data_IF_854052954246
#
_entry.id   IF_854052954246
#
_cell.length_a   1.000
_cell.length_b   1.000
_cell.length_c   1.000
_cell.angle_alpha   90.00
_cell.angle_beta   90.00
_cell.angle_gamma   90.00
#
_symmetry.space_group_name_H-M   'P 1'
#
loop_
_entity.id
_entity.type
_entity.pdbx_description
1 polymer ?
#
# COMPACT_ATOMS: atom_id res chain seq x y z
N UNK A 1 30.35 -15.63 -11.17
CA UNK A 1 29.68 -15.94 -9.62
C UNK A 1 30.27 -15.49 -8.80
N UNK A 2 29.52 -13.63 -8.40
CA UNK A 2 30.59 -13.79 -7.18
C UNK A 2 29.69 -13.59 -5.77
N UNK A 3 30.12 -14.14 -4.63
CA UNK A 3 29.60 -14.89 -3.93
C UNK A 3 29.10 -13.08 -2.85
N UNK A 4 27.75 -12.40 -2.69
CA UNK A 4 27.93 -10.94 -1.56
C UNK A 4 27.44 -11.97 -0.44
N UNK A 5 28.27 -12.22 0.11
CA UNK A 5 28.49 -12.35 1.77
C UNK A 5 27.70 -11.35 2.74
N UNK A 6 26.26 -11.60 2.46
CA UNK A 6 25.84 -10.36 3.94
C UNK A 6 26.39 -10.69 5.30
N UNK A 7 27.17 -9.58 4.99
CA UNK A 7 28.07 -9.32 7.01
C UNK A 7 26.69 -8.37 7.48
N UNK A 8 26.49 -8.32 8.78
CA UNK A 8 25.66 -7.84 9.20
C UNK A 8 25.95 -6.00 9.10
N UNK A 9 27.37 -5.56 9.39
CA UNK A 9 28.07 -4.03 9.68
C UNK A 9 28.16 -3.78 7.82
N UNK A 10 27.65 -4.08 6.89
CA UNK A 10 28.68 -3.85 5.45
C UNK A 10 27.60 -2.94 4.92
N UNK A 11 26.20 -2.81 5.30
CA UNK A 11 25.13 -1.89 4.33
C UNK A 11 25.91 -0.49 4.27
N UNK A 12 26.49 -0.38 2.80
CA UNK A 12 26.31 0.74 2.24
C UNK A 12 25.24 1.54 3.01
N UNK A 13 25.50 3.05 3.67
CA UNK A 13 24.15 3.39 3.78
C UNK A 13 23.76 4.63 2.95
N UNK A 14 22.73 3.79 2.24
CA UNK A 14 21.63 3.91 1.26
C UNK A 14 21.49 5.57 1.71
N UNK A 15 21.57 6.90 0.99
CA UNK A 15 20.83 7.98 1.22
C UNK A 15 19.36 8.08 1.04
N UNK A 16 18.69 6.81 0.29
CA UNK A 16 17.69 6.86 -0.11
C UNK A 16 16.87 5.52 0.87
N UNK A 17 15.64 5.74 1.28
CA UNK A 17 15.37 4.29 1.69
C UNK A 17 13.53 5.10 1.70
N UNK A 18 13.07 3.90 0.93
CA UNK A 18 11.62 3.85 0.70
C UNK A 18 11.27 2.76 2.02
N UNK A 19 10.21 3.90 2.76
CA UNK A 19 9.97 3.76 4.64
C UNK A 19 8.35 3.09 4.09
N UNK A 20 8.18 1.76 4.29
CA UNK A 20 6.84 1.42 4.20
C UNK A 20 6.27 1.62 6.17
N UNK A 21 5.37 2.43 5.92
CA UNK A 21 4.73 2.87 6.66
C UNK A 21 3.36 2.02 7.18
N UNK A 22 3.04 1.15 7.01
CA UNK A 22 1.53 0.44 7.23
C UNK A 22 0.48 1.24 6.88
N UNK A 23 -0.86 0.83 6.77
CA UNK A 23 -2.01 0.88 6.41
C UNK A 23 -2.67 2.03 7.35
N UNK A 24 -1.97 3.46 7.84
CA UNK A 24 -2.77 4.60 8.30
C UNK A 24 -2.52 4.66 9.63
N UNK A 25 -1.69 3.30 10.51
CA UNK A 25 -1.78 3.92 11.83
C UNK A 25 0.12 3.76 12.07
N UNK A 26 -0.10 4.45 13.10
CA UNK A 26 1.77 4.58 13.14
C UNK A 26 2.25 3.89 13.85
N UNK A 27 1.21 2.52 14.70
CA UNK A 27 1.18 1.31 15.29
C UNK A 27 1.43 0.25 14.05
N UNK A 28 1.27 0.05 13.28
CA UNK A 28 1.80 0.08 12.41
C UNK A 28 3.25 -0.87 11.28
N UNK A 29 4.17 0.93 11.69
CA UNK A 29 5.39 0.93 12.04
C UNK A 29 6.01 -0.06 11.93
N UNK A 30 7.28 -0.45 11.21
CA UNK A 30 8.50 -1.25 11.93
C UNK A 30 9.14 -0.43 12.69
N UNK A 31 10.28 -0.95 13.64
CA UNK A 31 11.21 0.05 14.59
C UNK A 31 12.21 0.26 13.40
N UNK A 32 12.85 -0.90 12.38
CA UNK A 32 13.41 -0.08 11.01
C UNK A 32 12.69 0.93 10.20
N UNK A 33 11.60 1.17 10.06
CA UNK A 33 10.66 2.42 9.12
C UNK A 33 10.91 3.36 10.18
N UNK A 34 10.76 3.71 11.28
CA UNK A 34 10.88 4.36 12.57
C UNK A 34 12.31 4.86 12.84
N UNK A 35 13.21 4.20 12.92
CA UNK A 35 14.86 4.65 12.59
C UNK A 35 15.26 5.16 11.62
N UNK A 36 14.89 4.57 9.91
CA UNK A 36 14.84 5.41 9.02
C UNK A 36 14.01 6.77 9.00
N UNK A 37 12.91 7.12 9.10
CA UNK A 37 12.26 8.46 9.36
C UNK A 37 12.53 9.13 10.70
N UNK A 38 13.67 8.63 11.58
CA UNK A 38 13.96 9.82 12.79
C UNK A 38 15.65 9.88 11.86
N UNK A 39 16.17 9.30 11.49
CA UNK A 39 17.42 9.71 10.48
C UNK A 39 17.36 10.80 9.61
N UNK A 40 16.07 10.51 8.89
CA UNK A 40 15.88 11.37 7.63
C UNK A 40 15.69 12.72 7.55
N UNK A 41 16.59 13.47 6.69
CA UNK A 41 16.75 15.27 6.73
C UNK A 41 15.83 15.90 5.73
N UNK A 42 14.93 14.75 5.12
CA UNK A 42 13.63 15.29 4.30
C UNK A 42 12.97 13.89 3.65
N UNK A 43 11.90 13.78 4.12
CA UNK A 43 10.47 13.06 4.02
C UNK A 43 9.45 13.32 3.09
N UNK A 44 9.40 12.44 1.80
CA UNK A 44 8.83 12.70 1.20
C UNK A 44 7.26 11.88 1.07
N UNK A 45 6.43 12.14 1.10
CA UNK A 45 4.78 11.60 1.30
C UNK A 45 4.04 11.81 0.14
N UNK A 46 3.57 10.57 -0.71
CA UNK A 46 2.29 10.81 -1.73
C UNK A 46 1.39 11.46 -1.00
N UNK A 47 0.38 12.51 -2.01
CA UNK A 47 -0.45 12.59 -1.82
C UNK A 47 -1.43 12.93 -2.61
N UNK A 48 -2.75 13.22 -2.98
CA UNK A 48 -3.60 13.15 -4.03
C UNK A 48 -4.34 14.48 -3.37
N UNK A 49 -4.55 15.10 -4.89
CA UNK A 49 -5.26 16.67 -4.58
C UNK A 49 -4.82 17.36 -5.90
N UNK A 50 -4.95 18.08 -5.79
CA UNK A 50 -4.90 18.99 -7.46
C UNK A 50 -3.86 20.21 -7.91
N UNK A 51 -2.68 20.18 -6.31
CA UNK A 51 -1.50 20.09 -6.01
C UNK A 51 -0.94 20.13 -4.84
N UNK A 52 -0.02 19.80 -4.66
CA UNK A 52 1.08 19.74 -3.11
C UNK A 52 0.78 20.53 -2.01
N UNK A 53 0.15 21.81 -2.52
CA UNK A 53 -0.22 22.16 -1.28
C UNK A 53 -1.76 21.94 -0.35
N UNK A 54 -2.49 21.46 -1.28
CA UNK A 54 -3.90 21.10 -1.13
C UNK A 54 -3.86 19.45 -1.03
N UNK A 55 -2.81 19.23 -1.54
CA UNK A 55 -2.88 17.17 -1.41
C UNK A 55 -3.20 16.90 0.13
N UNK A 56 -4.43 15.66 0.23
CA UNK A 56 -4.21 15.09 0.91
C UNK A 56 -3.23 13.68 1.45
N UNK A 57 -2.71 13.34 2.40
CA UNK A 57 -1.39 12.64 2.26
C UNK A 57 -1.72 11.57 3.56
N UNK A 58 -1.97 10.34 3.46
CA UNK A 58 -2.20 9.86 4.02
C UNK A 58 -1.09 9.00 5.29
N UNK A 59 0.34 8.97 4.84
CA UNK A 59 1.30 8.65 5.16
C UNK A 59 2.01 10.13 5.72
N UNK A 60 1.75 11.39 5.45
CA UNK A 60 1.50 12.76 6.18
C UNK A 60 0.94 12.51 7.37
N UNK A 61 -0.39 11.94 7.56
CA UNK A 61 -1.06 11.79 9.01
C UNK A 61 -0.88 11.09 9.49
N UNK A 62 0.00 9.72 9.11
CA UNK A 62 0.43 8.90 9.87
C UNK A 62 1.88 9.27 10.46
N UNK A 63 2.83 9.83 9.56
CA UNK A 63 3.81 10.65 10.65
C UNK A 63 3.75 11.58 11.45
N UNK A 64 2.45 12.85 11.56
CA UNK A 64 2.13 13.22 12.15
C UNK A 64 1.70 12.34 13.57
N UNK A 65 0.91 11.29 13.59
CA UNK A 65 0.43 10.37 14.75
C UNK A 65 1.64 9.68 15.36
N UNK A 66 2.94 9.56 14.56
CA UNK A 66 4.02 8.98 15.16
C UNK A 66 5.10 10.00 15.94
N UNK A 67 4.84 11.28 15.56
CA UNK A 67 5.83 12.67 15.50
C UNK A 67 5.89 13.52 14.97
N UNK A 68 4.76 14.45 15.50
CA UNK A 68 4.51 15.54 14.52
C UNK A 68 5.54 16.79 14.30
N UNK A 69 7.14 16.65 14.79
CA UNK A 69 7.99 17.22 14.38
C UNK A 69 8.87 16.42 13.20
N UNK A 70 8.24 15.60 12.81
CA UNK A 70 8.67 14.85 11.54
C UNK A 70 8.20 15.69 9.97
N UNK A 71 7.27 16.67 10.39
CA UNK A 71 6.12 16.86 9.85
C UNK A 71 7.02 18.11 9.14
N UNK A 72 7.59 18.91 9.82
CA UNK A 72 8.37 20.03 8.94
C UNK A 72 9.40 19.57 8.28
N UNK A 73 9.75 18.43 8.13
CA UNK A 73 10.98 17.88 7.34
C UNK A 73 10.05 17.13 5.77
N UNK A 74 8.55 17.22 5.43
CA UNK A 74 8.28 16.23 5.05
C UNK A 74 7.44 17.56 4.01
N UNK A 75 8.04 16.93 2.74
CA UNK A 75 7.17 17.24 1.62
C UNK A 75 5.95 16.06 0.70
N UNK A 76 5.16 16.70 0.58
CA UNK A 76 3.88 15.80 -0.60
C UNK A 76 4.24 16.17 -1.68
N UNK A 77 4.01 15.10 -2.44
CA UNK A 77 4.23 14.99 -3.58
C UNK A 77 2.77 14.27 -4.29
N UNK A 78 2.06 15.24 -5.16
CA UNK A 78 0.82 14.68 -5.23
C UNK A 78 1.23 14.07 -6.73
N UNK A 79 -0.31 13.19 -6.55
CA UNK A 79 -0.02 12.05 -7.57
C UNK A 79 -1.59 12.17 -8.08
N UNK A 80 -1.30 12.72 -9.17
CA UNK A 80 -2.47 12.68 -9.87
C UNK A 80 -3.40 11.82 -10.23
N UNK A 81 -5.35 11.82 -9.59
CA UNK A 81 -5.95 10.90 -9.45
C UNK A 81 -6.13 10.40 -10.98
N UNK A 82 -5.57 10.87 -12.24
CA UNK A 82 -5.89 10.90 -13.72
C UNK A 82 -5.70 9.44 -14.02
N UNK A 83 -7.18 8.97 -14.86
CA UNK A 83 -6.66 7.74 -15.67
C UNK A 83 -5.57 8.07 -17.08
N UNK A 84 -4.80 9.34 -16.84
CA UNK A 84 -3.79 8.79 -18.17
C UNK A 84 -2.62 8.94 -16.89
N UNK A 85 -1.94 7.39 -17.59
CA UNK A 85 -0.39 7.19 -16.62
C UNK A 85 0.51 8.31 -17.36
N UNK A 86 0.62 8.77 -18.22
CA UNK A 86 1.16 9.81 -18.79
C UNK A 86 1.77 10.89 -17.27
N UNK A 87 0.73 11.73 -16.85
CA UNK A 87 0.78 12.72 -15.57
C UNK A 87 1.41 11.84 -14.47
N UNK A 88 0.87 10.47 -14.02
CA UNK A 88 1.57 9.83 -13.09
C UNK A 88 2.89 9.44 -13.37
N UNK A 89 3.45 9.11 -14.38
CA UNK A 89 4.71 8.88 -14.65
C UNK A 89 5.75 10.65 -14.87
N UNK A 90 5.06 11.73 -15.09
CA UNK A 90 5.34 13.21 -14.93
C UNK A 90 6.04 13.22 -13.02
N UNK A 91 5.29 12.74 -12.45
CA UNK A 91 5.38 13.17 -10.91
C UNK A 91 6.27 12.16 -10.80
N UNK A 92 6.62 11.18 -10.98
CA UNK A 92 7.34 10.01 -10.57
C UNK A 92 9.12 10.42 -10.90
N UNK A 93 9.06 11.41 -12.45
CA UNK A 93 10.34 11.72 -12.89
C UNK A 93 10.47 12.90 -12.08
N UNK A 94 9.29 13.95 -11.75
CA UNK A 94 9.71 14.89 -10.77
C UNK A 94 10.62 14.33 -9.17
N UNK A 95 10.15 13.55 -8.91
CA UNK A 95 10.54 13.15 -7.22
C UNK A 95 12.06 12.67 -7.63
N UNK A 96 12.14 11.46 -8.53
CA UNK A 96 13.68 10.90 -9.15
C UNK A 96 14.59 12.23 -8.70
N UNK A 97 14.18 13.25 -9.65
CA UNK A 97 14.64 14.34 -9.58
C UNK A 97 15.40 15.07 -8.89
N UNK A 98 14.50 15.67 -7.64
CA UNK A 98 14.28 15.94 -6.67
C UNK A 98 15.30 14.59 -5.75
N UNK A 99 15.05 13.72 -5.69
CA UNK A 99 15.84 12.45 -4.92
C UNK A 99 17.31 12.13 -5.40
N UNK A 100 17.22 12.51 -7.03
CA UNK A 100 18.92 13.02 -7.20
C UNK A 100 19.64 14.02 -6.18
N UNK A 101 19.20 15.34 -6.58
CA UNK A 101 19.34 16.10 -6.06
C UNK A 101 19.88 16.26 -4.52
N UNK A 102 18.60 15.58 -4.14
CA UNK A 102 19.24 15.37 -2.07
C UNK A 102 20.51 14.50 -2.05
N UNK A 103 20.40 13.80 -3.24
CA UNK A 103 21.68 12.39 -2.77
C UNK A 103 22.89 13.72 -3.19
N UNK A 104 22.71 14.04 -3.66
CA UNK A 104 24.18 14.60 -4.71
C UNK A 104 24.93 16.13 -3.10
N UNK A 105 23.75 16.09 -2.40
CA UNK A 105 24.04 17.23 -1.19
C UNK A 105 23.99 16.36 -0.37
N UNK A 106 24.24 14.86 -0.30
CA UNK A 106 24.72 13.98 0.74
C UNK A 106 23.22 13.89 1.92
N UNK A 107 22.04 14.44 1.12
CA UNK A 107 21.23 14.13 2.73
C UNK A 107 20.43 12.79 3.08
N UNK A 108 20.19 12.23 3.69
CA UNK A 108 19.31 10.98 4.09
C UNK A 108 18.07 11.34 3.75
N UNK A 109 17.81 10.42 2.88
CA UNK A 109 15.97 10.76 2.35
C UNK A 109 15.12 9.72 2.81
N UNK A 110 14.17 10.33 3.19
CA UNK A 110 12.96 8.92 3.60
C UNK A 110 11.75 9.06 2.54
N UNK A 111 11.10 8.05 1.74
CA UNK A 111 10.13 7.98 1.17
C UNK A 111 9.13 7.56 1.19
N UNK A 112 8.45 8.31 2.38
CA UNK A 112 7.28 7.28 2.55
C UNK A 112 5.89 6.23 1.71
N UNK A 113 5.87 5.09 2.14
CA UNK A 113 4.87 4.33 0.90
C UNK A 113 3.34 3.79 1.64
N UNK A 114 2.72 3.81 1.53
CA UNK A 114 1.56 3.52 2.44
C UNK A 114 1.38 2.20 2.05
N UNK A 115 1.14 1.37 3.31
CA UNK A 115 1.25 -0.43 3.69
C UNK A 115 2.53 -1.29 3.26
N UNK A 116 2.56 -1.52 2.06
CA UNK A 116 4.55 -1.94 1.92
C UNK A 116 4.52 -2.11 0.79
N UNK A 117 5.73 -1.38 0.67
CA UNK A 117 6.18 -0.54 -1.14
C UNK A 117 6.27 -2.08 -1.94
N UNK A 118 6.56 -3.67 -1.55
CA UNK A 118 6.26 -4.87 -1.93
C UNK A 118 5.05 -4.97 -2.71
N UNK A 119 4.16 -4.58 -2.05
CA UNK A 119 2.43 -4.85 -2.19
C UNK A 119 1.98 -3.85 -3.54
N UNK A 120 2.10 -4.34 -4.57
CA UNK A 120 1.01 -3.26 -5.34
C UNK A 120 1.28 -1.56 -5.64
N UNK A 121 2.19 -1.40 -4.83
CA UNK A 121 2.90 -0.48 -4.87
C UNK A 121 3.42 1.02 -6.09
N UNK A 122 2.90 1.72 -6.16
CA UNK A 122 3.33 2.65 -7.64
C UNK A 122 4.74 3.39 -7.00
N UNK A 123 5.16 3.34 -5.89
CA UNK A 123 6.40 3.77 -5.83
C UNK A 123 7.39 2.83 -6.10
N UNK A 124 7.18 1.75 -7.07
CA UNK A 124 8.42 0.58 -7.65
C UNK A 124 9.01 1.47 -9.19
N UNK A 125 7.49 2.34 -10.10
CA UNK A 125 8.32 3.38 -10.70
C UNK A 125 9.17 4.29 -10.28
N UNK A 126 9.80 4.52 -9.39
CA UNK A 126 10.76 5.50 -9.13
C UNK A 126 11.91 4.43 -8.39
N UNK A 127 11.64 3.90 -7.97
CA UNK A 127 12.23 2.72 -7.72
C UNK A 127 13.65 2.25 -8.71
N UNK A 128 12.94 1.97 -10.00
CA UNK A 128 13.46 1.36 -11.21
C UNK A 128 14.08 2.46 -12.08
N UNK A 129 13.88 4.04 -12.28
CA UNK A 129 14.05 5.23 -12.39
C UNK A 129 15.60 5.37 -11.36
N UNK A 130 15.78 5.19 -10.11
CA UNK A 130 17.07 5.34 -9.32
C UNK A 130 17.76 3.92 -9.53
N UNK A 131 17.65 2.75 -9.91
CA UNK A 131 18.31 1.87 -10.47
C UNK A 131 18.76 2.21 -11.79
N UNK A 132 18.13 2.73 -12.79
CA UNK A 132 18.50 2.88 -14.34
C UNK A 132 19.63 3.84 -14.01
N UNK A 133 19.26 5.31 -13.26
CA UNK A 133 20.39 5.94 -12.86
C UNK A 133 21.34 5.66 -11.70
N UNK A 134 21.49 4.05 -11.53
CA UNK A 134 23.02 4.30 -10.84
C UNK A 134 22.69 4.38 -9.35
N UNK A 135 21.62 5.04 -8.76
CA UNK A 135 21.23 5.73 -7.43
C UNK A 135 20.97 3.90 -6.51
N UNK A 136 21.66 4.03 -5.26
CA UNK A 136 21.70 2.81 -4.48
C UNK A 136 20.74 3.23 -3.45
N UNK A 137 19.35 2.47 -3.11
CA UNK A 137 18.22 2.81 -1.99
C UNK A 137 18.10 1.39 -1.63
N UNK A 138 17.53 1.77 -0.55
CA UNK A 138 17.30 0.80 0.77
C UNK A 138 15.86 0.93 0.47
N UNK A 139 15.00 -0.56 1.18
CA UNK A 139 13.35 -0.68 1.71
C UNK A 139 12.94 -1.20 2.72
N UNK A 140 11.87 -0.68 3.69
CA UNK A 140 11.81 -1.58 5.11
C UNK A 140 10.97 -2.00 4.29
N UNK A 141 10.31 -3.67 5.25
CA UNK A 141 9.44 -3.95 5.51
C UNK A 141 8.10 -3.38 6.06
N UNK A 142 6.77 -3.74 5.34
CA UNK A 142 5.54 -3.04 6.04
C UNK A 142 4.20 -3.96 5.84
N UNK A 143 3.45 -3.37 6.75
CA UNK A 143 2.35 -4.54 6.95
C UNK A 143 1.35 -3.65 5.94
N UNK A 144 0.89 -4.63 5.10
CA UNK A 144 -0.26 -4.82 4.24
C UNK A 144 -1.58 -4.42 4.72
N UNK A 145 -2.54 -3.30 3.73
CA UNK A 145 -3.54 -3.27 4.77
C UNK A 145 -4.79 -4.39 5.08
N UNK A 146 -4.28 -5.39 3.97
CA UNK A 146 -4.78 -6.94 4.04
C UNK A 146 -4.74 -7.96 5.32
N UNK A 147 -3.44 -7.79 5.68
CA UNK A 147 -2.81 -8.11 7.45
C UNK A 147 -3.38 -7.52 8.45
N UNK A 148 -3.41 -5.97 8.39
CA UNK A 148 -3.94 -5.24 9.71
C UNK A 148 -5.63 -5.19 9.35
N UNK A 149 -6.60 -5.72 8.26
CA UNK A 149 -8.05 -5.56 8.09
C UNK A 149 -7.95 -7.35 8.70
N UNK A 150 -7.78 -8.13 8.29
CA UNK A 150 -7.46 -9.33 9.30
C UNK A 150 -7.58 -9.50 10.49
N UNK A 151 -6.65 -8.68 11.05
CA UNK A 151 -6.19 -8.73 12.60
C UNK A 151 -7.49 -8.08 13.15
N UNK A 152 -7.65 -6.93 12.24
CA UNK A 152 -8.87 -6.27 12.95
C UNK A 152 -9.75 -6.91 13.28
N UNK A 153 -10.67 -7.82 12.61
CA UNK A 153 -11.74 -8.84 12.27
C UNK A 153 -11.33 -9.71 12.88
N UNK A 154 -10.39 -9.93 13.43
CA UNK A 154 -9.99 -11.48 14.21
C UNK A 154 -10.23 -12.54 12.82
N UNK A 155 -9.77 -12.54 11.80
CA UNK A 155 -10.07 -13.10 10.60
C UNK A 155 -9.01 -14.11 10.52
N UNK A 156 -8.70 -15.35 10.10
CA UNK A 156 -7.28 -15.85 9.52
C UNK A 156 -7.36 -15.90 8.04
N UNK A 157 -6.58 -15.65 7.24
CA UNK A 157 -6.63 -15.63 6.18
C UNK A 157 -6.93 -16.77 5.66
N UNK A 158 -5.38 -17.67 6.03
CA UNK A 158 -5.53 -19.39 5.89
C UNK A 158 -5.43 -19.74 6.96
N UNK A 159 -5.89 -21.03 6.89
CA UNK A 159 -5.65 -22.16 7.74
C UNK A 159 -5.02 -23.40 6.95
N UNK A 160 -4.19 -24.10 8.07
CA UNK A 160 -3.32 -25.65 7.86
C UNK A 160 -3.27 -25.37 6.64
N UNK A 161 -3.62 -25.66 5.40
CA UNK A 161 -3.27 -25.93 3.78
C UNK A 161 -3.99 -25.50 2.83
N UNK A 162 -5.01 -24.59 3.19
CA UNK A 162 -5.49 -23.30 2.54
C UNK A 162 -4.61 -22.67 1.73
N UNK A 163 -4.88 -22.62 0.53
CA UNK A 163 -4.10 -21.27 -0.18
C UNK A 163 -4.66 -19.74 -0.12
N UNK A 164 -3.97 -18.83 -0.44
CA UNK A 164 -4.33 -17.49 -0.27
C UNK A 164 -3.53 -16.46 -1.83
N UNK A 165 -5.01 -16.34 -2.32
CA UNK A 165 -4.41 -15.09 -3.72
C UNK A 165 -5.14 -13.46 -3.17
N UNK A 166 -3.41 -12.68 -3.46
CA UNK A 166 -3.84 -11.60 -3.40
C UNK A 166 -4.23 -10.88 -5.12
N UNK A 167 -4.95 -9.86 -4.64
CA UNK A 167 -5.55 -9.54 -6.81
C UNK A 167 -5.73 -7.92 -6.40
N UNK A 168 -5.29 -7.34 -7.55
CA UNK A 168 -5.13 -5.48 -7.45
C UNK A 168 -6.33 -5.09 -8.15
N UNK A 169 -7.32 -6.21 -7.35
CA UNK A 169 -8.75 -5.52 -8.00
C UNK A 169 -9.01 -5.51 -9.77
N UNK A 170 -8.72 -6.27 -10.47
CA UNK A 170 -8.64 -6.63 -11.54
C UNK A 170 -9.02 -8.28 -11.94
N UNK A 171 -10.58 -8.56 -11.61
CA UNK A 171 -11.10 -9.87 -11.55
C UNK A 171 -12.29 -9.96 -12.44
N UNK A 172 -12.77 -10.90 -12.56
CA UNK A 172 -13.89 -11.28 -13.02
C UNK A 172 -14.71 -12.43 -11.74
N UNK A 173 -16.10 -12.27 -12.29
CA UNK A 173 -16.88 -13.12 -11.35
C UNK A 173 -16.76 -15.00 -11.46
N UNK A 174 -16.45 -14.76 -12.95
CA UNK A 174 -15.70 -15.83 -12.83
C UNK A 174 -14.17 -17.06 -12.50
N UNK A 175 -13.60 -16.02 -12.71
CA UNK A 175 -12.21 -15.86 -11.76
C UNK A 175 -12.45 -16.36 -10.24
N UNK A 176 -13.17 -15.71 -9.84
CA UNK A 176 -13.06 -15.52 -8.47
C UNK A 176 -14.30 -17.17 -7.70
N UNK A 177 -15.28 -17.37 -8.61
CA UNK A 177 -15.71 -18.62 -8.76
C UNK A 177 -14.62 -19.78 -8.56
N UNK A 178 -13.96 -19.75 -9.75
CA UNK A 178 -12.73 -20.71 -10.26
C UNK A 178 -11.93 -20.80 -8.71
N UNK A 179 -11.32 -20.03 -8.29
CA UNK A 179 -10.31 -19.85 -7.53
C UNK A 179 -11.05 -20.12 -6.03
N UNK A 180 -12.07 -19.73 -5.80
CA UNK A 180 -12.54 -20.54 -4.69
C UNK A 180 -13.20 -22.24 -4.87
N UNK A 181 -13.29 -22.38 -6.05
CA UNK A 181 -13.60 -23.82 -6.22
C UNK A 181 -12.61 -24.78 -6.20
N UNK A 182 -11.22 -24.26 -6.00
CA UNK A 182 -9.99 -24.66 -6.27
C UNK A 182 -9.44 -24.59 -4.45
N UNK A 183 -10.24 -24.11 -3.35
CA UNK A 183 -10.27 -24.35 -2.10
C UNK A 183 -8.89 -22.99 -1.85
N UNK A 184 -9.10 -21.72 -2.30
CA UNK A 184 -8.17 -20.60 -2.53
C UNK A 184 -9.15 -19.66 -1.22
N UNK A 185 -8.64 -18.52 -0.25
CA UNK A 185 -9.35 -17.90 0.01
C UNK A 185 -8.52 -16.73 -1.07
N UNK A 186 -9.37 -15.56 -1.05
CA UNK A 186 -8.96 -14.45 -1.54
C UNK A 186 -8.74 -13.09 -0.87
N UNK A 187 -8.26 -12.26 -1.67
CA UNK A 187 -7.92 -10.97 -1.14
C UNK A 187 -8.19 -9.83 -2.40
N UNK A 188 -9.02 -9.62 -2.33
CA UNK A 188 -9.30 -8.44 -3.40
C UNK A 188 -8.97 -6.86 -3.33
N UNK A 189 -7.95 -6.20 -3.50
CA UNK A 189 -7.87 -5.12 -3.06
C UNK A 189 -8.14 -3.93 -4.36
N UNK A 190 -8.19 -2.65 -3.92
CA UNK A 190 -8.86 -1.51 -5.20
C UNK A 190 -10.14 -2.48 -5.73
N UNK A 191 -11.33 -2.78 -5.07
CA UNK A 191 -12.45 -2.87 -5.15
C UNK A 191 -13.22 -2.13 -6.49
N UNK A 192 -12.55 -0.51 -6.13
CA UNK A 192 -13.48 0.18 -7.20
C UNK A 192 -13.47 -0.12 -8.94
N UNK A 193 -12.22 -1.07 -8.69
CA UNK A 193 -11.83 -1.31 -10.13
C UNK A 193 -12.47 -2.71 -10.65
N UNK A 194 -13.39 -3.73 -9.46
CA UNK A 194 -14.20 -4.80 -10.11
C UNK A 194 -15.39 -4.81 -9.02
N UNK A 195 -15.64 -3.64 -9.32
CA UNK A 195 -17.80 -3.34 -8.18
C UNK A 195 -18.60 -4.53 -8.99
N UNK A 196 -18.69 -4.73 -10.46
CA UNK A 196 -19.77 -5.61 -10.92
C UNK A 196 -19.41 -6.41 -10.76
N UNK A 197 -18.41 -7.13 -10.56
CA UNK A 197 -17.72 -8.50 -10.94
C UNK A 197 -17.64 -8.62 -9.25
N UNK A 198 -17.52 -8.10 -7.89
CA UNK A 198 -17.71 -8.43 -6.76
C UNK A 198 -19.07 -8.43 -6.74
N UNK A 199 -20.40 -8.10 -6.85
CA UNK A 199 -21.44 -7.55 -6.93
C UNK A 199 -21.87 -8.82 -7.54
N UNK A 200 -22.20 -9.17 -9.17
CA UNK A 200 -22.02 -10.81 -9.32
C UNK A 200 -21.93 -11.93 -8.61
N UNK A 201 -20.56 -11.78 -8.27
CA UNK A 201 -20.37 -13.24 -7.16
C UNK A 201 -21.38 -13.02 -6.39
N UNK A 202 -21.29 -11.76 -5.76
CA UNK A 202 -22.16 -11.79 -4.28
C UNK A 202 -23.69 -12.56 -4.62
N UNK A 203 -24.22 -12.46 -5.93
CA UNK A 203 -25.39 -12.73 -6.34
C UNK A 203 -25.59 -13.87 -6.23
N UNK A 204 -24.41 -14.51 -6.99
CA UNK A 204 -24.34 -16.03 -7.54
C UNK A 204 -24.30 -16.62 -6.43
N UNK A 205 -23.13 -16.29 -5.85
CA UNK A 205 -23.00 -17.61 -4.39
C UNK A 205 -22.76 -16.71 -3.31
N UNK A 206 -24.13 -16.80 -2.36
CA UNK A 206 -24.64 -16.28 -1.27
C UNK A 206 -23.95 -16.78 -0.04
N UNK A 207 -23.50 -18.30 -0.42
CA UNK A 207 -23.00 -18.94 0.82
C UNK A 207 -21.36 -18.68 1.24
N UNK A 208 -20.90 -17.59 -0.11
CA UNK A 208 -19.31 -17.64 -0.07
C UNK A 208 -19.51 -16.65 1.38
N UNK A 209 -18.11 -16.38 1.97
CA UNK A 209 -18.17 -15.70 2.92
C UNK A 209 -17.33 -14.26 2.79
N UNK A 210 -17.49 -13.03 2.99
CA UNK A 210 -17.64 -11.69 2.26
C UNK A 210 -16.84 -10.99 3.10
N UNK A 211 -15.94 -10.53 4.22
CA UNK A 211 -15.69 -9.64 4.66
C UNK A 211 -14.86 -8.24 4.21
N UNK A 212 -15.99 -7.45 4.01
CA UNK A 212 -15.31 -6.22 3.25
C UNK A 212 -14.58 -4.87 4.86
N UNK A 213 -13.93 -4.26 4.29
CA UNK A 213 -13.13 -3.12 4.73
C UNK A 213 -12.77 -1.74 4.07
N UNK A 214 -13.17 -1.33 4.68
CA UNK A 214 -12.46 0.08 4.12
C UNK A 214 -11.97 1.04 4.97
N UNK A 215 -11.08 1.93 4.74
CA UNK A 215 -9.84 2.69 5.56
C UNK A 215 -9.20 2.04 6.48
N UNK A 216 -8.92 1.04 6.07
CA UNK A 216 -8.20 0.32 7.17
C UNK A 216 -7.04 1.13 7.99
N UNK A 217 -6.95 0.71 9.02
CA UNK A 217 -5.64 1.61 10.01
C UNK A 217 -5.97 2.90 10.39
N UNK A 218 -7.26 3.34 10.26
CA UNK A 218 -7.73 4.93 9.89
C UNK A 218 -9.09 5.10 10.92
N UNK A 219 -8.90 6.51 12.02
CA UNK A 219 -10.36 5.93 12.88
C UNK A 219 -11.25 6.18 11.74
N UNK A 220 -11.27 5.97 10.38
CA UNK A 220 -12.56 6.16 9.81
C UNK A 220 -12.57 4.68 9.06
N UNK A 221 -12.01 3.59 9.47
CA UNK A 221 -12.33 2.22 9.61
C UNK A 221 -13.58 1.57 9.50
N UNK A 222 -14.12 0.97 8.38
CA UNK A 222 -15.38 -0.04 8.74
C UNK A 222 -14.94 -1.36 8.09
N UNK A 223 -15.82 -1.99 8.81
CA UNK A 223 -15.88 -3.50 8.38
C UNK A 223 -17.64 -4.13 8.49
N UNK A 224 -17.70 -4.91 7.52
CA UNK A 224 -18.62 -5.71 7.25
C UNK A 224 -18.99 -6.72 6.73
N UNK A 225 -20.03 -7.88 7.10
CA UNK A 225 -19.95 -8.82 6.26
C UNK A 225 -21.39 -8.81 5.77
N UNK A 226 -22.37 -7.85 5.94
CA UNK A 226 -23.87 -7.63 5.25
C UNK A 226 -23.98 -7.98 4.00
N UNK A 227 -24.15 -8.74 2.94
CA UNK A 227 -24.45 -9.01 2.11
C UNK A 227 -25.89 -7.86 1.26
N UNK A 228 -26.57 -7.36 1.58
CA UNK A 228 -27.34 -6.34 1.48
C UNK A 228 -27.00 -4.80 1.25
N UNK A 229 -25.56 -4.36 2.95
CA UNK A 229 -25.17 -3.36 2.99
C UNK A 229 -24.34 -3.64 1.39
N UNK A 230 -23.44 -4.43 0.40
CA UNK A 230 -22.24 -5.11 -0.13
C UNK A 230 -23.31 -4.72 -1.42
N UNK A 231 -23.93 -4.98 -1.88
CA UNK A 231 -25.21 -5.05 -3.21
C UNK A 231 -25.63 -3.87 -3.07
N UNK A 232 -25.50 -3.18 -2.24
CA UNK A 232 -26.46 -1.57 -2.01
C UNK A 232 -25.83 -0.31 -2.50
N UNK A 233 -23.92 -0.99 -2.61
CA UNK A 233 -22.80 0.14 -3.02
C UNK A 233 -23.27 0.02 -4.52
N UNK A 234 -23.28 1.50 -4.87
CA UNK A 234 -23.04 1.37 -6.64
C UNK A 234 -21.50 1.81 -7.12
N UNK A 235 -20.73 1.96 -6.23
CA UNK A 235 -19.22 1.36 -6.71
C UNK A 235 -19.03 0.99 -5.37
N UNK A 236 -17.67 0.56 -4.97
CA UNK A 236 -16.78 -0.07 -3.85
C UNK A 236 -15.97 1.74 -3.65
N UNK A 237 -15.59 2.25 -2.40
CA UNK A 237 -14.37 3.36 -2.71
C UNK A 237 -13.13 2.81 -2.70
N UNK A 238 -12.54 3.37 -3.22
CA UNK A 238 -10.75 3.84 -3.45
C UNK A 238 -10.05 3.02 -2.32
N UNK A 239 -10.05 3.20 -1.12
CA UNK A 239 -9.53 2.74 -0.34
C UNK A 239 -10.62 1.73 0.93
N UNK A 240 -10.66 0.40 -0.40
CA UNK A 240 -11.28 -0.74 0.16
C UNK A 240 -10.66 -1.55 -0.10
N UNK A 241 -11.00 -2.90 0.51
CA UNK A 241 -10.63 -4.74 0.05
C UNK A 241 -11.53 -5.59 0.52
N UNK A 242 -11.75 -6.57 -0.25
CA UNK A 242 -12.41 -7.61 0.66
C UNK A 242 -11.52 -9.06 0.62
N UNK A 243 -12.06 -9.73 1.44
CA UNK A 243 -11.30 -11.06 1.84
C UNK A 243 -12.70 -11.93 1.65
N UNK A 244 -12.50 -12.72 0.39
CA UNK A 244 -13.49 -13.73 0.13
C UNK A 244 -12.71 -15.26 0.55
N UNK A 245 -14.31 -16.03 1.15
CA UNK A 245 -13.62 -17.64 1.48
C UNK A 245 -15.01 -18.37 0.86
N UNK A 246 -14.41 -19.79 0.83
CA UNK A 246 -15.64 -20.37 1.10
C UNK A 246 -16.71 -20.68 1.69
N UNK A 247 -18.15 -20.29 1.26
CA UNK A 247 -18.69 -21.14 2.32
C UNK A 247 -18.40 -22.28 3.41
N UNK A 248 -18.74 -22.12 4.44
CA UNK A 248 -19.04 -23.65 5.04
C UNK A 248 -19.92 -24.59 4.72
#
# INVERSE_FOLDING_TARGET
MENTSTNAEGRSRSLVTFVSTGPGNADFLTQESIGHLREAERIYCFGTGQNDDTASSRTLETLRSLDATMVSRAVVVTLPMATQRTEAHAAYDRLTSQLCDDVKRGQRVAVCVEGSSNIYASVRYVMERLTSLGIPYAETAGIPSFIAAATAARLSLCELQERLTVIPGTITADEIETLIGQHTNLVVMKLSHCTAAIQTCIHRHPDFQYHYFENVGTPQQFYTTDRQHLTSLVAFPYFSLMVIKPGR
#
